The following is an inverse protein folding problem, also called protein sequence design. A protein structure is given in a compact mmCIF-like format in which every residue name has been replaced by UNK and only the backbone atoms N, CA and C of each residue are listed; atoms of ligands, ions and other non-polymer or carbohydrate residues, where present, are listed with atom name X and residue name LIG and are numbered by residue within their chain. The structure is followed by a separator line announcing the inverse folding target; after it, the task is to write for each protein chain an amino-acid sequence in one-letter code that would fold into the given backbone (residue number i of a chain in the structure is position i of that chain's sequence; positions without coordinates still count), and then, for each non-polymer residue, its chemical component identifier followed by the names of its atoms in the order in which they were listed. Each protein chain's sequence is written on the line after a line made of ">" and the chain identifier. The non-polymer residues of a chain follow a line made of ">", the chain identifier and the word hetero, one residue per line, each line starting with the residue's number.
data_IF_747732764596
#
_entry.id   IF_747732764596
#
_cell.length_a   1.000
_cell.length_b   1.000
_cell.length_c   1.000
_cell.angle_alpha   90.00
_cell.angle_beta   90.00
_cell.angle_gamma   90.00
#
_symmetry.space_group_name_H-M   'P 1'
#
loop_
_entity.id
_entity.type
_entity.pdbx_description
1 polymer ?
#
# COMPACT_ATOMS: atom_id res chain seq x y z
N UNK A 1 3.62 -68.81 -13.80
CA UNK A 1 3.58 -68.43 -12.28
C UNK A 1 4.55 -67.62 -11.94
N UNK A 2 3.75 -66.84 -10.83
CA UNK A 2 4.98 -65.98 -10.31
C UNK A 2 4.72 -64.49 -10.47
N UNK A 3 3.42 -64.08 -10.68
CA UNK A 3 2.79 -62.68 -9.08
C UNK A 3 4.23 -61.52 -9.25
N UNK A 4 3.56 -60.31 -9.89
CA UNK A 4 3.57 -59.00 -8.70
C UNK A 4 3.05 -58.29 -9.15
N UNK A 5 1.88 -57.76 -8.97
CA UNK A 5 1.19 -56.74 -7.86
C UNK A 5 0.95 -55.20 -8.43
N UNK A 6 0.19 -55.05 -8.72
CA UNK A 6 -0.92 -53.48 -9.05
C UNK A 6 -0.04 -52.79 -8.45
N UNK A 7 0.07 -51.70 -8.88
CA UNK A 7 0.00 -50.03 -8.12
C UNK A 7 -0.55 -48.94 -8.91
N UNK A 8 -1.37 -48.51 -9.64
CA UNK A 8 -1.88 -47.72 -9.63
C UNK A 8 -1.47 -46.25 -8.93
N UNK A 9 -1.14 -44.95 -9.47
CA UNK A 9 -1.23 -43.99 -8.95
C UNK A 9 -0.74 -43.04 -10.20
N UNK A 10 -1.91 -42.38 -10.26
CA UNK A 10 -1.90 -40.85 -11.02
C UNK A 10 -1.01 -39.88 -10.43
N UNK A 11 0.00 -39.17 -11.60
CA UNK A 11 0.90 -38.14 -10.85
C UNK A 11 0.72 -37.02 -11.64
N UNK A 12 -0.24 -36.60 -11.29
CA UNK A 12 -0.45 -35.06 -12.24
C UNK A 12 0.55 -34.13 -10.98
N UNK A 13 1.68 -33.92 -12.18
CA UNK A 13 2.42 -32.55 -11.16
C UNK A 13 1.27 -31.61 -12.05
N UNK A 14 0.95 -30.84 -10.67
CA UNK A 14 0.64 -29.44 -10.37
C UNK A 14 1.84 -28.52 -10.89
N UNK A 15 2.45 -28.79 -11.22
CA UNK A 15 3.73 -27.43 -11.58
C UNK A 15 3.36 -26.12 -10.98
N UNK A 16 3.73 -26.11 -9.69
CA UNK A 16 3.30 -25.13 -8.75
C UNK A 16 4.29 -23.60 -9.62
N UNK A 17 2.43 -23.55 -9.73
CA UNK A 17 3.23 -22.03 -10.40
C UNK A 17 3.62 -20.57 -9.02
N UNK A 18 5.16 -20.79 -9.12
CA UNK A 18 5.62 -20.16 -8.72
C UNK A 18 4.99 -18.42 -8.29
N UNK A 19 4.93 -18.54 -6.79
CA UNK A 19 4.37 -17.14 -6.95
C UNK A 19 6.16 -16.86 -6.08
N UNK A 20 7.16 -16.89 -7.03
CA UNK A 20 8.56 -16.52 -6.70
C UNK A 20 8.77 -15.04 -7.38
N UNK A 21 8.90 -14.02 -7.10
CA UNK A 21 8.58 -12.74 -7.67
C UNK A 21 7.53 -11.84 -6.91
N UNK A 22 7.14 -11.55 -5.92
CA UNK A 22 6.65 -10.43 -5.51
C UNK A 22 8.04 -9.30 -5.07
N UNK A 23 8.80 -8.62 -5.87
CA UNK A 23 9.53 -7.47 -6.37
C UNK A 23 9.53 -7.37 -4.71
N UNK A 24 11.13 -6.46 -4.80
CA UNK A 24 11.40 -5.43 -3.59
C UNK A 24 10.69 -4.11 -3.72
N UNK A 25 10.05 -3.75 -5.18
CA UNK A 25 9.33 -2.83 -5.41
C UNK A 25 7.99 -2.64 -4.04
N UNK A 26 7.17 -3.58 -4.27
CA UNK A 26 6.34 -3.88 -3.12
C UNK A 26 6.23 -3.64 -1.88
N UNK A 27 7.11 -4.38 -1.41
CA UNK A 27 7.66 -3.72 0.18
C UNK A 27 7.85 -1.86 0.14
N UNK A 28 8.04 -1.46 -0.93
CA UNK A 28 8.30 0.23 -0.84
C UNK A 28 6.56 0.61 -0.84
N UNK A 29 6.34 -0.28 -1.94
CA UNK A 29 4.69 0.61 -1.66
C UNK A 29 3.83 0.41 -1.24
N UNK A 30 3.91 -0.88 -0.34
CA UNK A 30 2.77 -1.37 0.94
C UNK A 30 2.99 -0.12 2.25
N UNK A 31 4.10 0.11 2.52
CA UNK A 31 4.44 0.76 3.42
C UNK A 31 3.67 2.33 3.01
N UNK A 32 4.14 2.59 1.76
CA UNK A 32 3.23 4.37 1.23
C UNK A 32 1.79 4.06 1.41
N UNK A 33 1.25 2.84 0.85
CA UNK A 33 -0.39 2.57 0.76
C UNK A 33 -0.96 2.93 2.18
N UNK A 34 -0.45 2.17 2.92
CA UNK A 34 -0.62 2.05 4.84
C UNK A 34 -0.49 3.93 5.15
N UNK A 35 0.93 4.57 4.86
CA UNK A 35 0.98 5.81 5.19
C UNK A 35 -0.08 6.66 4.38
N UNK A 36 -0.67 6.70 3.27
CA UNK A 36 -1.21 7.51 2.36
C UNK A 36 -3.46 7.02 3.21
N UNK A 37 -3.45 5.81 3.42
CA UNK A 37 -4.32 5.12 3.78
C UNK A 37 -4.86 5.79 4.99
N UNK A 38 -3.92 5.93 6.06
CA UNK A 38 -3.90 6.93 7.34
C UNK A 38 -4.40 8.06 7.38
N UNK A 39 -3.31 9.04 6.30
CA UNK A 39 -3.67 9.91 5.68
C UNK A 39 -5.11 10.19 5.26
N UNK A 40 -5.37 9.44 4.35
CA UNK A 40 -6.78 10.06 3.78
C UNK A 40 -7.78 9.14 4.37
N UNK A 41 -8.18 9.12 5.48
CA UNK A 41 -9.08 8.06 6.08
C UNK A 41 -9.64 7.05 5.18
N UNK A 42 -9.11 6.13 4.83
CA UNK A 42 -9.33 4.85 4.02
C UNK A 42 -8.48 3.70 4.31
N UNK A 43 -8.48 2.45 3.56
CA UNK A 43 -8.09 1.70 3.76
C UNK A 43 -6.57 0.93 2.31
N UNK A 44 -5.60 0.62 2.50
CA UNK A 44 -4.44 0.38 2.14
C UNK A 44 -4.58 -0.47 0.37
N UNK A 45 -5.64 -1.04 0.80
CA UNK A 45 -6.22 -1.94 -0.66
C UNK A 45 -6.73 -1.13 -1.53
N UNK A 46 -7.54 0.06 -1.03
CA UNK A 46 -7.81 1.31 -1.94
C UNK A 46 -6.83 2.38 -2.59
N UNK A 47 -6.34 2.10 -1.92
CA UNK A 47 -4.82 3.14 -2.70
C UNK A 47 -3.92 2.58 -3.40
N UNK A 48 -4.05 3.75 -5.05
CA UNK A 48 -3.12 3.17 -6.01
C UNK A 48 -1.78 4.16 -5.98
N UNK A 49 -0.58 3.35 -5.58
CA UNK A 49 0.64 4.62 -5.39
C UNK A 49 1.05 4.77 -7.26
N UNK A 50 1.28 6.11 -7.36
CA UNK A 50 2.23 6.41 -8.64
C UNK A 50 3.18 7.57 -8.15
N UNK A 51 4.05 7.81 -9.56
CA UNK A 51 4.60 9.41 -9.45
C UNK A 51 5.96 8.94 -8.31
N UNK A 52 6.73 8.09 -7.82
CA UNK A 52 6.82 8.60 -6.21
C UNK A 52 8.46 9.11 -6.88
N UNK A 53 8.88 9.57 -5.99
CA UNK A 53 10.21 10.22 -5.94
C UNK A 53 10.88 10.30 -4.50
N UNK A 54 12.16 9.52 -4.62
CA UNK A 54 12.70 9.94 -3.00
C UNK A 54 13.78 10.86 -3.43
N UNK A 55 13.47 11.79 -2.28
CA UNK A 55 14.56 12.88 -1.79
C UNK A 55 15.64 11.90 -1.33
N UNK A 56 16.93 13.11 -0.46
CA UNK A 56 17.86 12.77 0.49
C UNK A 56 17.10 12.45 1.88
N UNK A 57 16.27 13.24 1.55
CA UNK A 57 15.34 13.61 3.52
C UNK A 57 13.95 13.40 3.19
N UNK A 58 13.08 12.68 2.12
CA UNK A 58 12.16 13.34 2.00
C UNK A 58 11.28 12.04 0.54
N UNK A 59 10.29 11.55 0.50
CA UNK A 59 9.49 10.76 -0.42
C UNK A 59 8.18 11.13 -0.71
N UNK A 60 8.21 11.72 -1.86
CA UNK A 60 7.06 12.16 -2.34
C UNK A 60 6.15 11.09 -3.48
N UNK A 61 4.70 10.58 -3.28
CA UNK A 61 4.48 10.13 -4.31
C UNK A 61 3.04 10.89 -4.20
N UNK A 62 2.38 10.02 -5.30
CA UNK A 62 0.82 10.36 -5.59
C UNK A 62 -0.01 9.08 -5.23
N UNK A 63 -0.83 9.34 -4.32
CA UNK A 63 -2.17 8.48 -3.92
C UNK A 63 -3.04 8.54 -4.37
N UNK A 64 -3.54 7.51 -5.38
CA UNK A 64 -5.48 7.71 -5.59
C UNK A 64 -5.94 6.72 -4.89
N UNK A 65 -6.81 7.12 -4.79
CA UNK A 65 -8.36 7.04 -4.22
C UNK A 65 -9.92 7.41 -4.77
N UNK A 66 -10.78 6.87 -4.99
CA UNK A 66 -12.16 7.13 -4.82
C UNK A 66 -11.73 8.30 -6.87
N UNK A 67 -11.22 7.62 -7.52
CA UNK A 67 -10.96 8.65 -8.50
C UNK A 67 -10.56 10.06 -8.47
N UNK A 68 -9.81 10.09 -7.25
CA UNK A 68 -8.81 11.26 -6.94
C UNK A 68 -7.44 10.99 -6.60
N UNK A 69 -6.80 12.19 -7.17
CA UNK A 69 -5.17 12.03 -7.01
C UNK A 69 -4.86 12.93 -5.60
N UNK A 70 -4.02 12.49 -4.83
CA UNK A 70 -3.49 13.28 -3.94
C UNK A 70 -1.83 13.31 -3.60
N UNK A 71 -1.32 14.33 -3.95
CA UNK A 71 0.20 14.80 -3.88
C UNK A 71 0.44 14.64 -1.39
N UNK A 72 1.43 13.27 -1.38
CA UNK A 72 1.92 12.84 -0.84
C UNK A 72 3.27 12.64 -0.68
N UNK A 73 3.63 13.27 0.74
CA UNK A 73 5.63 13.34 1.10
C UNK A 73 4.96 12.79 2.78
N UNK A 74 6.45 11.84 2.80
CA UNK A 74 6.79 11.86 4.43
C UNK A 74 8.14 12.12 4.37
N UNK A 75 9.33 13.13 5.17
CA UNK A 75 10.06 13.11 5.42
C UNK A 75 11.05 11.78 6.72
N UNK A 76 12.05 11.21 5.79
CA UNK A 76 12.80 9.88 6.40
C UNK A 76 13.80 10.61 7.70
N UNK A 77 14.18 11.86 8.16
CA UNK A 77 14.93 11.88 9.07
C UNK A 77 14.48 12.08 10.25
N UNK A 78 14.76 11.42 11.03
CA UNK A 78 14.41 11.17 12.51
C UNK A 78 14.10 9.85 13.09
N UNK A 79 12.57 10.01 12.27
CA UNK A 79 11.74 8.92 12.82
C UNK A 79 10.36 8.87 11.40
N UNK A 80 10.36 7.92 11.20
CA UNK A 80 9.29 7.99 10.14
C UNK A 80 8.05 8.11 9.99
N UNK A 81 7.76 9.41 9.55
CA UNK A 81 6.39 10.09 10.02
C UNK A 81 5.57 10.08 9.10
N UNK A 82 4.74 10.20 9.84
CA UNK A 82 3.26 9.69 8.79
C UNK A 82 3.06 10.99 7.22
N UNK A 83 2.64 10.36 6.64
CA UNK A 83 2.43 10.99 5.60
C UNK A 83 1.66 12.01 5.35
N UNK A 84 1.99 13.38 4.70
CA UNK A 84 1.33 14.69 4.61
C UNK A 84 0.61 14.12 3.08
N UNK A 85 -1.23 14.46 3.07
CA UNK A 85 -1.41 13.98 1.90
C UNK A 85 -2.28 15.29 1.45
N UNK A 86 -2.48 15.72 0.09
CA UNK A 86 -2.62 17.21 -0.27
C UNK A 86 -3.62 16.84 -1.31
N UNK A 87 -5.12 17.23 -1.31
CA UNK A 87 -5.79 16.85 -3.27
C UNK A 87 -5.33 17.95 -4.00
N UNK A 88 -4.82 17.14 -5.51
CA UNK A 88 -3.96 17.43 -6.25
C UNK A 88 -5.39 18.54 -6.99
N UNK A 89 -6.45 18.87 -7.10
CA UNK A 89 -7.62 19.58 -8.14
C UNK A 89 -8.20 20.45 -7.20
N UNK A 90 -7.54 20.70 -6.13
CA UNK A 90 -8.40 22.11 -5.09
C UNK A 90 -9.47 21.22 -4.79
N UNK A 91 -9.55 20.21 -4.25
CA UNK A 91 -11.06 20.21 -3.61
C UNK A 91 -10.55 20.13 -2.01
N UNK A 92 -11.29 19.96 -0.87
CA UNK A 92 -10.37 19.12 0.53
C UNK A 92 -10.41 17.84 0.60
N UNK A 93 -9.26 17.52 1.87
CA UNK A 93 -9.40 16.15 2.28
C UNK A 93 -10.78 15.44 2.67
N UNK A 94 -10.84 14.10 2.25
CA UNK A 94 -11.78 13.36 2.83
C UNK A 94 -12.52 14.01 4.12
N UNK A 95 -13.46 13.42 4.57
CA UNK A 95 -13.71 13.50 6.20
C UNK A 95 -13.16 12.32 6.62
N UNK A 96 -12.64 12.70 7.71
CA UNK A 96 -11.81 11.71 8.95
C UNK A 96 -10.57 11.47 8.36
N UNK A 97 -9.67 12.54 7.29
CA UNK A 97 -8.64 12.38 6.93
C UNK A 97 -7.23 12.87 8.09
N UNK A 98 -6.50 12.66 7.52
CA UNK A 98 -5.27 13.43 8.75
C UNK A 98 -5.47 13.80 9.95
N UNK A 99 -6.49 12.49 10.58
CA UNK A 99 -7.23 12.83 12.39
C UNK A 99 -5.76 12.87 13.38
N UNK A 100 -5.46 14.19 13.63
CA UNK A 100 -4.85 14.35 14.82
C UNK A 100 -5.36 14.30 16.35
N UNK A 101 -4.67 14.47 17.11
CA UNK A 101 -4.83 14.51 18.56
C UNK A 101 -5.87 15.44 18.57
N UNK A 102 -5.52 16.95 17.91
CA UNK A 102 -6.09 18.15 17.85
C UNK A 102 -7.65 18.51 17.50
N UNK A 103 -7.34 17.74 16.25
CA UNK A 103 -8.81 17.76 15.19
C UNK A 103 -10.09 16.15 15.88
N UNK A 104 -9.12 15.59 16.62
CA UNK A 104 -10.35 14.51 17.57
C UNK A 104 -10.96 15.21 18.51
N UNK A 105 -9.84 16.09 19.06
CA UNK A 105 -10.32 17.22 20.33
C UNK A 105 -11.56 18.08 20.02
N UNK A 106 -11.52 18.31 18.92
CA UNK A 106 -12.12 19.63 18.09
C UNK A 106 -13.30 18.48 17.56
N UNK A 107 -13.79 17.24 17.36
CA UNK A 107 -14.71 16.96 17.28
C UNK A 107 -15.20 16.76 15.81
N UNK A 108 -13.72 17.18 15.03
CA UNK A 108 -13.03 16.95 13.56
C UNK A 108 -12.96 15.89 12.91
N UNK A 109 -12.40 14.55 13.95
CA UNK A 109 -12.96 13.51 13.79
C UNK A 109 -12.84 13.12 15.10
#
# INVERSE_FOLDING_TARGET
>A
MKNITILSTLLISLGLSGCGMVDNAVRGDESLKEKAAFALGTTSDKITISNRKADIDSVKFNATTKGKVYQCYYTSAGISSDALCSPTDGSGLPAGSQCNALLKAAGKC
#
